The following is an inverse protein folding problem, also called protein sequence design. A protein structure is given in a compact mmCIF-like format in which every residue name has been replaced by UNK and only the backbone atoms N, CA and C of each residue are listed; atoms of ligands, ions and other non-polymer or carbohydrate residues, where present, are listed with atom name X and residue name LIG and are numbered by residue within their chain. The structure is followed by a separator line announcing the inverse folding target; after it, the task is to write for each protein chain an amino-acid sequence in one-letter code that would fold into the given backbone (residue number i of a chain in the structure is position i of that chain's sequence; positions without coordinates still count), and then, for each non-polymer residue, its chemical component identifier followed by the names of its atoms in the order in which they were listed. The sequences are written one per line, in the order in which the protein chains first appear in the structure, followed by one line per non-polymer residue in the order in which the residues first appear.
data_IF_463780028224
#
_entry.id   IF_463780028224
#
_cell.length_a   1.000
_cell.length_b   1.000
_cell.length_c   1.000
_cell.angle_alpha   90.00
_cell.angle_beta   90.00
_cell.angle_gamma   90.00
#
_symmetry.space_group_name_H-M   'P 1'
#
loop_
_entity.id
_entity.type
_entity.pdbx_description
1 polymer ?
#
# COMPACT_ATOMS: atom_id res chain seq x y z
N UNK A 1 9.14 6.65 -27.64
CA UNK A 1 9.04 8.18 -26.98
C UNK A 1 9.69 8.07 -25.81
N UNK A 2 10.04 9.57 -25.46
CA UNK A 2 10.69 9.52 -24.00
C UNK A 2 10.05 9.22 -23.26
N UNK A 3 9.91 8.26 -21.40
CA UNK A 3 9.09 8.47 -20.79
C UNK A 3 8.95 9.91 -20.08
N UNK A 4 7.74 10.03 -19.36
CA UNK A 4 7.77 10.93 -18.58
C UNK A 4 8.63 10.67 -17.28
N UNK A 5 9.70 12.40 -16.81
CA UNK A 5 10.03 11.56 -15.85
C UNK A 5 8.70 12.13 -14.46
N UNK A 6 9.08 11.74 -13.63
CA UNK A 6 8.49 11.74 -12.28
C UNK A 6 9.08 11.60 -11.17
N UNK A 7 8.65 11.60 -9.89
CA UNK A 7 9.05 11.58 -8.82
C UNK A 7 7.77 11.94 -7.35
N UNK A 8 7.74 11.08 -6.36
CA UNK A 8 6.95 11.09 -5.36
C UNK A 8 8.06 11.03 -4.00
N UNK A 9 7.32 11.34 -2.89
CA UNK A 9 7.43 11.42 -1.50
C UNK A 9 6.54 11.43 -0.68
N UNK A 10 6.43 11.21 0.32
CA UNK A 10 5.58 11.04 1.61
C UNK A 10 5.45 9.75 2.72
N UNK A 11 4.21 9.53 3.15
CA UNK A 11 4.06 8.15 3.73
C UNK A 11 3.80 7.01 3.29
N UNK A 12 4.10 6.09 3.66
CA UNK A 12 2.85 4.80 3.04
C UNK A 12 2.85 4.10 4.37
N UNK A 13 1.24 3.24 4.08
CA UNK A 13 0.46 2.50 4.88
C UNK A 13 -0.03 1.66 4.74
N UNK A 14 0.36 0.13 5.22
CA UNK A 14 -0.92 -1.21 4.63
C UNK A 14 -1.28 -1.69 5.75
N UNK A 15 -2.11 -2.45 5.25
CA UNK A 15 -3.06 -3.37 5.84
C UNK A 15 -3.11 -4.79 4.98
N UNK A 16 -2.84 -5.93 5.62
CA UNK A 16 -3.57 -7.39 4.96
C UNK A 16 -3.85 -8.08 5.55
N UNK A 17 -4.35 -9.10 5.23
CA UNK A 17 -5.10 -10.49 5.89
C UNK A 17 -4.70 -11.27 6.13
N UNK A 18 -3.21 -11.67 6.04
CA UNK A 18 -1.96 -12.12 6.55
C UNK A 18 -2.30 -12.22 8.58
N UNK A 19 -1.93 -13.26 8.83
CA UNK A 19 -1.56 -12.62 10.32
C UNK A 19 -0.17 -11.96 10.67
N UNK A 20 -0.13 -11.73 11.67
CA UNK A 20 1.16 -11.07 11.94
C UNK A 20 2.16 -12.21 12.69
N UNK A 21 3.44 -11.81 12.00
CA UNK A 21 4.32 -11.23 11.27
C UNK A 21 3.81 -11.64 9.05
N UNK A 22 3.47 -10.77 8.29
CA UNK A 22 2.84 -11.39 6.98
C UNK A 22 4.20 -11.99 6.98
N UNK A 23 4.29 -13.38 6.31
CA UNK A 23 4.84 -14.60 5.45
C UNK A 23 5.39 -14.15 4.33
N UNK A 24 5.36 -12.92 3.52
CA UNK A 24 5.34 -13.19 2.04
C UNK A 24 6.73 -12.14 2.10
N UNK A 25 6.48 -11.30 2.56
CA UNK A 25 8.08 -10.57 2.74
C UNK A 25 9.36 -11.34 2.88
N UNK A 26 9.96 -12.02 4.01
CA UNK A 26 10.59 -13.08 4.69
C UNK A 26 10.31 -13.95 4.00
N UNK A 27 9.63 -14.65 2.97
CA UNK A 27 9.43 -15.88 2.30
C UNK A 27 9.61 -15.10 0.77
N UNK A 28 9.93 -14.27 0.59
CA UNK A 28 10.56 -13.75 -1.00
C UNK A 28 9.18 -13.92 -1.78
N UNK A 29 8.24 -13.56 -1.16
CA UNK A 29 6.77 -13.82 -2.55
C UNK A 29 6.19 -15.57 -2.43
N UNK A 30 7.10 -16.21 -2.23
CA UNK A 30 7.36 -17.66 -2.51
C UNK A 30 6.21 -18.25 -1.74
N UNK A 31 6.13 -18.03 0.28
CA UNK A 31 5.34 -18.81 0.72
C UNK A 31 4.04 -18.42 0.94
N UNK A 32 3.16 -19.30 0.91
CA UNK A 32 1.78 -19.06 1.16
C UNK A 32 1.11 -18.08 1.86
N UNK A 33 0.16 -17.11 1.88
CA UNK A 33 -0.78 -16.21 2.98
C UNK A 33 -1.14 -16.91 4.35
N UNK A 34 -1.30 -16.54 5.16
CA UNK A 34 -1.76 -17.49 6.23
C UNK A 34 -2.98 -18.25 6.28
N UNK A 35 -4.01 -17.49 5.42
CA UNK A 35 -5.07 -17.90 5.54
C UNK A 35 -5.66 -18.40 3.72
N UNK A 36 -4.75 -19.03 3.18
CA UNK A 36 -3.92 -19.32 2.00
C UNK A 36 -3.90 -18.06 0.86
N UNK A 37 -4.70 -17.20 0.42
CA UNK A 37 -5.25 -16.04 -0.43
C UNK A 37 -4.57 -14.58 0.74
N UNK A 38 -4.86 -13.41 0.46
CA UNK A 38 -3.83 -12.37 0.61
C UNK A 38 -4.76 -11.46 -0.14
N UNK A 39 -5.55 -10.43 0.95
CA UNK A 39 -5.90 -9.60 0.47
C UNK A 39 -5.33 -8.17 1.36
N UNK A 40 -4.95 -7.30 0.40
CA UNK A 40 -4.22 -6.03 0.79
C UNK A 40 -4.42 -4.50 0.60
N UNK A 41 -4.57 -3.34 0.82
CA UNK A 41 -4.38 -2.25 0.89
C UNK A 41 -3.25 -2.01 1.37
N UNK A 42 -2.47 -1.23 0.05
CA UNK A 42 -1.22 0.13 0.28
C UNK A 42 -1.73 1.35 -0.07
N UNK A 43 -1.85 2.05 1.09
CA UNK A 43 -2.16 3.73 0.41
C UNK A 43 -0.62 4.22 1.27
N UNK A 44 -0.44 5.37 0.09
CA UNK A 44 0.15 6.58 -0.36
C UNK A 44 0.32 7.75 -0.22
N UNK A 45 0.04 8.41 0.95
CA UNK A 45 0.14 10.13 1.54
C UNK A 45 1.42 10.53 0.46
N UNK A 46 0.98 11.14 -0.67
CA UNK A 46 2.09 12.18 -1.42
C UNK A 46 1.93 13.64 -0.72
N UNK A 47 3.51 14.02 -0.10
CA UNK A 47 3.78 14.81 0.92
C UNK A 47 4.40 15.83 -0.67
N UNK A 48 4.94 15.22 -1.39
CA UNK A 48 5.78 16.38 -2.53
C UNK A 48 6.40 15.36 -3.51
N UNK A 49 5.49 15.72 -4.96
CA UNK A 49 6.01 15.00 -5.74
C UNK A 49 4.81 15.63 -7.45
N UNK A 50 5.74 15.32 -8.33
CA UNK A 50 5.44 15.61 -9.87
C UNK A 50 5.78 14.44 -10.52
N UNK A 51 4.32 15.17 -11.64
CA UNK A 51 4.71 13.53 -13.01
C UNK A 51 4.61 14.75 -14.28
N UNK A 52 6.15 14.93 -14.71
CA UNK A 52 5.90 16.09 -15.06
C UNK A 52 6.32 16.87 -14.82
N UNK A 53 5.49 18.09 -15.86
CA UNK A 53 4.76 19.44 -15.17
C UNK A 53 3.54 19.07 -14.10
N UNK A 54 2.84 17.99 -13.94
CA UNK A 54 1.82 17.67 -12.81
C UNK A 54 1.91 17.85 -11.79
N UNK A 55 1.90 19.08 -10.93
CA UNK A 55 2.15 18.38 -9.38
C UNK A 55 1.11 17.64 -8.95
N UNK A 56 1.48 16.59 -7.58
CA UNK A 56 0.79 15.64 -7.09
C UNK A 56 1.04 16.05 -5.54
N UNK A 57 1.70 17.04 -5.00
CA UNK A 57 1.81 17.72 -3.54
C UNK A 57 0.44 17.36 -2.74
N UNK A 58 0.04 17.21 -1.78
CA UNK A 58 -0.99 16.70 -1.20
C UNK A 58 -2.18 15.90 -1.35
N UNK A 59 -1.96 14.70 -2.40
CA UNK A 59 -2.74 14.11 -2.93
C UNK A 59 -2.23 12.61 -2.27
N UNK A 60 -3.20 11.57 -2.00
CA UNK A 60 -3.43 10.59 -2.04
C UNK A 60 -3.58 9.14 -3.12
N UNK A 61 -3.68 7.83 -2.83
CA UNK A 61 -3.82 7.09 -3.44
C UNK A 61 -3.80 6.01 -2.68
N UNK A 62 -4.60 4.68 -2.88
CA UNK A 62 -4.93 3.24 -2.63
C UNK A 62 -4.63 2.72 -3.60
N UNK A 63 -3.40 1.59 -3.52
CA UNK A 63 -3.38 0.49 -4.65
C UNK A 63 -4.23 -1.29 -3.51
N UNK A 64 -5.27 -1.55 -3.40
CA UNK A 64 -5.89 -2.72 -3.63
C UNK A 64 -5.59 -3.73 -4.55
N UNK A 65 -5.11 -4.84 -3.80
CA UNK A 65 -5.27 -6.33 -4.39
C UNK A 65 -5.85 -7.41 -3.68
N UNK A 66 -6.15 -8.59 -4.43
CA UNK A 66 -5.94 -10.12 -3.85
C UNK A 66 -5.08 -10.52 -4.67
N UNK A 67 -4.32 -11.52 -4.09
CA UNK A 67 -3.72 -12.67 -4.47
C UNK A 67 -4.24 -13.84 -4.22
N UNK A 68 -4.64 -14.73 -5.19
CA UNK A 68 -5.05 -16.33 -4.66
C UNK A 68 -4.35 -17.44 -4.25
N UNK A 69 -3.03 -16.82 -3.91
CA UNK A 69 -2.23 -17.87 -3.92
C UNK A 69 -0.73 -17.09 -2.77
N UNK A 70 0.06 -17.82 -2.96
CA UNK A 70 1.77 -16.90 -2.92
C UNK A 70 2.30 -15.96 -3.89
N UNK A 71 2.45 -14.66 -3.45
CA UNK A 71 1.94 -13.81 -4.21
C UNK A 71 2.92 -14.06 -5.71
N UNK A 72 4.44 -14.45 -5.22
CA UNK A 72 5.16 -14.63 -6.38
C UNK A 72 4.47 -15.86 -7.56
N UNK A 73 3.58 -16.36 -7.74
CA UNK A 73 2.68 -16.81 -8.38
C UNK A 73 2.13 -15.99 -9.90
N UNK A 74 1.68 -14.99 -8.93
CA UNK A 74 0.73 -13.52 -10.04
C UNK A 74 -0.91 -13.82 -10.08
N UNK A 75 -1.56 -13.73 -10.79
CA UNK A 75 -2.80 -13.71 -10.78
C UNK A 75 -3.32 -13.50 -9.92
N UNK A 76 -2.84 -11.61 -10.00
CA UNK A 76 -3.75 -10.79 -8.68
C UNK A 76 -4.36 -10.35 -9.48
N UNK A 77 -5.89 -9.48 -9.01
CA UNK A 77 -6.13 -9.17 -9.10
C UNK A 77 -6.59 -7.56 -8.14
N UNK A 78 -5.68 -6.78 -8.85
CA UNK A 78 -5.62 -5.23 -8.27
C UNK A 78 -6.50 -3.99 -8.99
N UNK A 79 -6.53 -3.57 -8.26
CA UNK A 79 -7.15 -1.97 -8.50
C UNK A 79 -6.76 -0.64 -7.46
N UNK A 80 -7.03 0.86 -8.14
CA UNK A 80 -6.65 1.75 -7.35
C UNK A 80 -7.86 2.90 -7.24
N UNK A 81 -7.92 3.20 -5.48
CA UNK A 81 -8.61 4.25 -5.56
C UNK A 81 -7.61 5.81 -5.57
N UNK A 82 -7.81 6.64 -6.42
CA UNK A 82 -7.32 7.56 -6.40
C UNK A 82 -7.76 9.10 -5.41
N UNK A 83 -7.54 10.16 -5.09
CA UNK A 83 -8.10 11.40 -4.07
C UNK A 83 -9.05 12.07 -4.96
N UNK A 84 -10.21 11.70 -4.93
CA UNK A 84 -11.22 12.49 -5.54
C UNK A 84 -10.52 14.22 -5.96
N UNK A 85 -9.75 14.76 -5.01
CA UNK A 85 -9.45 16.19 -5.27
C UNK A 85 -8.72 16.21 -6.44
N UNK A 86 -8.37 15.04 -7.32
CA UNK A 86 -7.00 15.05 -8.46
C UNK A 86 -7.80 15.57 -9.40
N UNK A 87 -7.60 16.30 -10.13
CA UNK A 87 -7.82 16.65 -11.43
C UNK A 87 -7.78 15.27 -12.35
N UNK A 88 -8.05 15.70 -13.98
CA UNK A 88 -8.10 14.28 -14.58
C UNK A 88 -6.46 14.33 -14.72
N UNK A 89 -5.46 15.05 -15.16
CA UNK A 89 -4.34 14.60 -15.26
C UNK A 89 -3.57 14.27 -14.34
N UNK A 90 -4.23 14.59 -13.20
CA UNK A 90 -3.30 14.45 -11.54
C UNK A 90 -4.09 12.73 -11.47
N UNK A 91 -5.33 12.47 -11.71
CA UNK A 91 -5.83 11.31 -11.45
C UNK A 91 -4.82 10.08 -12.63
N UNK A 92 -4.85 10.49 -14.03
CA UNK A 92 -4.14 9.82 -14.97
C UNK A 92 -2.89 9.63 -14.37
N UNK A 93 -1.89 10.91 -13.80
CA UNK A 93 -0.41 10.77 -13.39
C UNK A 93 -0.43 9.39 -12.14
N UNK A 94 -1.12 9.58 -11.49
CA UNK A 94 -1.57 8.58 -9.83
C UNK A 94 -1.32 6.90 -10.67
N UNK A 95 -2.54 7.03 -11.60
CA UNK A 95 -2.69 5.72 -12.04
C UNK A 95 -1.26 5.04 -13.15
N UNK A 96 -1.19 6.07 -13.32
CA UNK A 96 0.09 5.40 -14.67
C UNK A 96 1.36 4.91 -13.36
N UNK A 97 1.43 6.19 -12.23
CA UNK A 97 2.43 5.79 -11.25
C UNK A 97 1.73 4.04 -10.76
N UNK A 98 0.54 4.32 -9.74
CA UNK A 98 0.28 3.20 -9.18
C UNK A 98 0.15 1.48 -9.70
N UNK A 99 -0.27 1.86 -10.95
CA UNK A 99 0.06 0.37 -11.78
C UNK A 99 1.47 0.16 -12.49
N UNK A 100 2.26 0.95 -12.22
CA UNK A 100 3.64 0.48 -12.56
C UNK A 100 3.54 1.10 -14.33
N UNK A 101 2.65 1.20 -14.65
CA UNK A 101 2.75 2.02 -16.45
C UNK A 101 3.54 3.22 -16.56
N UNK A 102 4.31 3.58 -15.34
CA UNK A 102 5.21 4.47 -15.26
C UNK A 102 6.58 4.34 -15.53
N UNK A 103 6.98 3.24 -15.21
CA UNK A 103 8.24 2.57 -14.76
C UNK A 103 8.31 2.38 -12.96
N UNK A 104 9.23 2.77 -12.17
CA UNK A 104 9.32 2.75 -10.88
C UNK A 104 9.45 2.04 -10.32
N UNK A 105 8.87 1.45 -8.94
CA UNK A 105 8.75 0.39 -7.75
C UNK A 105 7.62 -0.09 -8.28
N UNK A 106 6.56 0.07 -8.41
CA UNK A 106 5.29 -0.46 -8.76
C UNK A 106 5.03 -1.40 -10.11
N UNK A 107 6.34 -1.03 -10.93
CA UNK A 107 6.41 -2.07 -11.96
C UNK A 107 7.18 -2.99 -11.92
N UNK A 108 7.73 -3.10 -10.94
CA UNK A 108 8.13 -4.75 -10.20
C UNK A 108 6.81 -5.60 -10.13
N UNK A 109 5.88 -5.69 -9.64
CA UNK A 109 4.83 -5.85 -9.59
C UNK A 109 3.48 -6.10 -10.90
N UNK A 110 3.55 -5.27 -11.30
CA UNK A 110 3.18 -4.93 -12.51
C UNK A 110 2.86 -5.95 -13.23
N UNK A 111 3.50 -7.26 -13.44
CA UNK A 111 3.73 -9.03 -14.44
C UNK A 111 2.88 -9.76 -13.12
N UNK A 112 3.11 -9.30 -12.08
CA UNK A 112 1.88 -10.46 -11.34
C UNK A 112 0.69 -9.94 -11.55
N UNK A 113 0.18 -8.97 -12.07
CA UNK A 113 -1.54 -8.57 -12.03
C UNK A 113 -2.04 -9.04 -13.21
N UNK A 114 -2.74 -10.09 -13.16
CA UNK A 114 -3.76 -10.91 -14.01
C UNK A 114 -5.12 -9.79 -14.30
N UNK A 115 -5.32 -9.50 -13.68
CA UNK A 115 -6.62 -8.77 -13.84
C UNK A 115 -6.50 -7.35 -12.88
N UNK A 116 -6.60 -6.38 -13.58
CA UNK A 116 -6.79 -4.96 -13.49
C UNK A 116 -8.20 -4.76 -12.94
N UNK A 117 -8.80 -4.30 -12.29
CA UNK A 117 -9.95 -3.64 -11.23
C UNK A 117 -10.65 -2.32 -12.24
N UNK A 118 -9.59 -1.71 -12.32
CA UNK A 118 -9.60 -0.24 -12.84
C UNK A 118 -9.91 1.40 -11.72
N UNK A 119 -10.24 1.93 -11.69
CA UNK A 119 -10.10 3.24 -11.00
C UNK A 119 -11.28 3.85 -9.88
N UNK A 120 -11.04 3.67 -8.73
CA UNK A 120 -12.10 4.10 -7.95
C UNK A 120 -11.57 5.78 -7.48
N UNK A 121 -12.31 6.89 -7.04
CA UNK A 121 -12.25 8.28 -6.78
C UNK A 121 -12.76 8.74 -5.35
N UNK A 122 -11.93 8.84 -4.55
CA UNK A 122 -12.90 9.09 -3.17
C UNK A 122 -12.44 9.90 -2.36
N UNK A 123 -12.94 10.52 -0.98
CA UNK A 123 -12.04 11.37 -0.39
C UNK A 123 -11.15 10.86 0.25
N UNK A 124 -9.52 10.82 0.65
CA UNK A 124 -9.10 10.24 1.03
C UNK A 124 -8.45 10.72 2.56
N UNK A 125 -8.27 9.99 3.79
CA UNK A 125 -8.00 11.26 5.10
C UNK A 125 -7.23 9.96 5.39
N UNK A 126 -5.91 10.94 6.26
CA UNK A 126 -4.75 10.51 6.37
C UNK A 126 -4.97 10.84 7.83
N UNK A 127 -4.44 9.77 8.79
CA UNK A 127 -4.35 10.41 10.27
C UNK A 127 -3.28 9.38 11.01
N UNK A 128 -2.12 9.97 11.59
CA UNK A 128 -0.78 9.48 12.66
C UNK A 128 -0.95 10.31 13.89
N UNK A 129 -1.23 9.44 15.07
CA UNK A 129 -1.02 9.78 16.60
C UNK A 129 0.35 9.19 16.66
N UNK A 130 1.32 9.27 16.91
CA UNK A 130 2.84 8.47 17.23
C UNK A 130 2.74 7.39 16.64
N UNK A 131 2.60 6.51 17.53
CA UNK A 131 2.73 4.74 17.27
C UNK A 131 1.12 4.46 16.42
N UNK A 132 0.08 5.34 16.54
CA UNK A 132 -1.44 4.62 15.70
C UNK A 132 -1.74 5.65 14.45
N UNK A 133 -1.72 5.04 13.52
CA UNK A 133 -1.87 5.47 12.59
C UNK A 133 -3.50 5.00 11.69
N UNK A 134 -4.59 5.69 11.03
CA UNK A 134 -5.54 5.18 10.22
C UNK A 134 -5.48 6.05 9.12
N UNK A 135 -6.09 5.16 7.58
CA UNK A 135 -6.20 6.02 6.50
C UNK A 135 -7.84 5.16 6.29
N UNK A 136 -8.58 6.07 6.11
CA UNK A 136 -10.03 6.15 5.01
C UNK A 136 -10.48 6.98 3.76
N UNK A 137 -10.67 5.95 3.21
CA UNK A 137 -11.22 6.27 1.66
C UNK A 137 -12.61 6.31 1.47
N UNK A 138 -13.41 6.88 2.40
CA UNK A 138 -15.08 6.92 2.24
C UNK A 138 -15.27 5.73 2.75
N UNK A 139 -16.56 4.99 2.42
CA UNK A 139 -17.16 3.50 2.81
C UNK A 139 -16.44 2.25 1.77
N UNK A 140 -15.35 2.51 0.66
CA UNK A 140 -14.72 1.71 0.46
C UNK A 140 -13.82 1.46 1.31
N UNK A 141 -13.15 1.84 2.09
CA UNK A 141 -11.56 1.49 2.53
C UNK A 141 -11.57 2.02 3.89
N UNK A 142 -11.18 1.23 4.80
CA UNK A 142 -10.81 1.82 6.48
C UNK A 142 -9.99 1.03 7.15
N UNK A 143 -8.66 1.80 7.51
CA UNK A 143 -7.52 0.98 8.04
C UNK A 143 -7.32 1.56 9.22
N UNK A 144 -6.89 0.86 10.17
CA UNK A 144 -6.22 1.39 11.45
C UNK A 144 -5.07 0.44 12.17
N UNK A 145 -3.99 0.58 12.14
CA UNK A 145 -2.61 0.04 13.19
C UNK A 145 -2.56 0.56 13.75
N UNK A 146 -1.82 0.05 15.26
CA UNK A 146 -0.88 0.46 15.90
C UNK A 146 0.75 -0.26 15.60
N UNK A 147 1.51 1.00 15.72
CA UNK A 147 3.29 -0.24 15.88
C UNK A 147 3.41 -1.27 16.62
N UNK A 148 3.85 -2.41 16.55
CA UNK A 148 4.04 -3.40 17.02
C UNK A 148 5.63 -3.52 17.90
N UNK A 149 5.07 -3.22 19.44
CA UNK A 149 6.69 -3.36 20.02
C UNK A 149 7.16 -4.76 20.53
N UNK A 150 8.37 -5.04 20.35
CA UNK A 150 9.26 -6.12 20.62
C UNK A 150 9.05 -6.18 22.24
N UNK A 151 9.65 -7.56 22.62
CA UNK A 151 9.33 -7.83 24.13
C UNK A 151 10.18 -7.35 25.03
N UNK A 152 11.05 -6.66 24.74
CA UNK A 152 12.13 -5.79 25.51
C UNK A 152 11.72 -4.63 25.99
N UNK A 153 11.44 -4.70 27.20
CA UNK A 153 10.64 -3.37 27.92
C UNK A 153 11.24 -2.01 27.97
N UNK A 154 12.86 -1.84 27.66
CA UNK A 154 13.51 -1.29 27.31
C UNK A 154 13.49 -0.70 25.89
N UNK A 155 12.89 -1.07 24.83
CA UNK A 155 12.86 -0.53 23.50
C UNK A 155 11.98 0.82 23.43
N UNK A 156 12.24 1.63 23.22
CA UNK A 156 12.05 2.71 23.27
C UNK A 156 11.29 3.08 21.10
N UNK A 157 12.06 2.11 20.30
CA UNK A 157 11.38 2.08 18.89
C UNK A 157 10.67 0.56 18.87
N UNK A 158 10.00 0.74 18.13
CA UNK A 158 8.96 -0.88 17.22
C UNK A 158 9.76 -1.35 16.50
N UNK A 159 9.38 -2.70 16.25
CA UNK A 159 9.86 -3.87 15.55
C UNK A 159 9.69 -2.81 14.28
N UNK A 160 10.81 -3.13 13.21
CA UNK A 160 11.42 -2.93 12.22
C UNK A 160 11.71 -4.44 11.10
N UNK A 161 11.05 -4.76 10.01
CA UNK A 161 12.03 -4.91 8.75
C UNK A 161 12.86 -3.96 8.37
N UNK A 162 13.83 -4.59 7.47
CA UNK A 162 14.88 -4.03 6.57
C UNK A 162 15.72 -4.52 5.99
N UNK A 163 15.75 -4.50 4.57
CA UNK A 163 16.52 -4.86 3.35
C UNK A 163 15.46 -5.99 2.32
N UNK A 164 14.23 -5.52 2.86
CA UNK A 164 12.73 -5.76 2.55
C UNK A 164 12.96 -5.97 0.93
N UNK A 165 13.06 -5.44 0.00
CA UNK A 165 12.56 -5.45 -1.25
C UNK A 165 11.20 -5.26 -1.49
N UNK A 166 10.94 -4.21 -0.75
CA UNK A 166 8.96 -4.08 -0.70
C UNK A 166 8.85 -3.01 -1.45
N UNK A 167 8.21 -3.03 -2.46
CA UNK A 167 8.05 -1.78 -3.58
C UNK A 167 8.04 -0.20 -3.19
N UNK A 168 7.31 -0.10 -1.56
CA UNK A 168 7.36 1.05 -1.16
C UNK A 168 8.58 1.19 -0.38
N UNK A 169 9.16 0.42 0.56
CA UNK A 169 10.42 0.83 0.83
C UNK A 169 10.70 -0.64 1.51
N UNK A 170 12.37 0.02 1.57
CA UNK A 170 13.06 -0.92 1.99
C UNK A 170 12.90 -1.42 3.30
N UNK A 171 13.07 -0.67 4.58
CA UNK A 171 12.73 -0.55 5.36
C UNK A 171 11.14 -0.38 6.26
N UNK A 172 10.36 -0.86 6.54
CA UNK A 172 9.46 -0.59 7.86
C UNK A 172 9.25 -1.17 9.18
N UNK A 173 8.24 -0.17 9.79
CA UNK A 173 7.65 -0.32 11.06
C UNK A 173 6.83 -0.83 10.73
N UNK A 174 6.78 -2.76 11.56
CA UNK A 174 5.89 -3.43 11.61
C UNK A 174 4.41 -2.84 12.64
N UNK A 175 3.26 -3.15 12.47
CA UNK A 175 2.14 -2.92 13.02
C UNK A 175 1.00 -3.92 13.33
N UNK A 176 0.26 -3.92 14.16
CA UNK A 176 -0.91 -4.86 14.31
C UNK A 176 -2.12 -3.85 14.01
N UNK A 177 -2.94 -4.52 12.10
CA UNK A 177 -3.76 -3.64 12.11
C UNK A 177 -5.25 -4.00 13.40
N UNK A 178 -5.66 -3.07 13.57
CA UNK A 178 -7.20 -2.60 14.76
C UNK A 178 -7.93 -3.24 13.75
N UNK A 179 -8.39 -2.37 12.55
CA UNK A 179 -9.38 -2.03 11.27
C UNK A 179 -8.75 -2.61 9.90
N UNK A 180 -9.38 -3.19 9.48
CA UNK A 180 -9.19 -3.53 8.28
C UNK A 180 -10.74 -3.52 7.23
N UNK A 181 -11.07 -2.53 6.83
CA UNK A 181 -11.98 -2.85 5.83
C UNK A 181 -12.08 -2.27 4.16
N UNK A 182 -12.32 -3.14 3.59
CA UNK A 182 -12.16 -2.76 2.35
C UNK A 182 -13.17 -3.37 1.17
N UNK A 183 -14.33 -2.52 0.62
CA UNK A 183 -15.65 -3.12 -0.27
C UNK A 183 -15.41 -2.05 -0.99
N UNK A 184 -14.19 -2.45 -2.26
CA UNK A 184 -14.24 -1.61 -3.07
C UNK A 184 -13.73 -2.03 -4.53
N UNK A 185 -13.55 -2.05 -5.90
CA UNK A 185 -13.69 -2.64 -7.07
C UNK A 185 -14.16 -4.07 -7.09
N UNK A 186 -14.66 -4.44 -6.55
CA UNK A 186 -15.05 -5.90 -6.18
C UNK A 186 -14.64 -6.80 -5.29
N UNK A 187 -13.43 -6.24 -4.21
CA UNK A 187 -13.05 -6.63 -3.31
C UNK A 187 -13.39 -6.95 -2.11
N UNK A 188 -13.68 -7.71 -1.31
CA UNK A 188 -14.57 -7.60 -0.13
C UNK A 188 -13.17 -8.10 0.89
N UNK A 189 -13.14 -7.49 2.38
CA UNK A 189 -12.62 -7.98 3.34
C UNK A 189 -12.30 -7.19 4.61
N UNK A 190 -12.93 -7.89 5.65
CA UNK A 190 -13.09 -6.95 7.00
C UNK A 190 -12.28 -7.98 8.11
N UNK A 191 -11.85 -7.33 8.87
CA UNK A 191 -11.27 -7.75 10.36
C UNK A 191 -10.93 -6.75 11.07
N UNK A 192 -11.33 -7.03 12.43
CA UNK A 192 -11.19 -6.19 13.39
C UNK A 192 -10.58 -6.86 14.77
N UNK A 193 -10.07 -8.10 14.11
CA UNK A 193 -9.76 -8.78 15.38
C UNK A 193 -8.14 -8.57 16.16
N UNK A 194 -7.05 -7.39 15.05
CA UNK A 194 -5.86 -7.31 16.09
C UNK A 194 -4.70 -7.99 15.57
N UNK A 195 -4.79 -8.77 14.88
CA UNK A 195 -4.43 -9.93 14.75
C UNK A 195 -3.50 -10.00 13.44
N UNK A 196 -4.31 -9.08 12.32
CA UNK A 196 -3.85 -8.98 11.32
C UNK A 196 -2.24 -8.09 11.04
N UNK A 197 -1.85 -8.30 9.62
CA UNK A 197 -0.28 -7.51 9.76
C UNK A 197 -0.78 -6.18 9.22
N UNK A 198 -0.06 -5.49 9.51
CA UNK A 198 -0.01 -4.00 9.40
C UNK A 198 1.26 -3.34 9.41
N UNK A 199 1.78 -2.43 8.20
CA UNK A 199 3.21 -1.63 8.35
C UNK A 199 2.95 -0.39 7.86
N UNK A 200 4.43 0.42 8.16
CA UNK A 200 4.35 1.81 7.37
C UNK A 200 5.64 2.59 7.37
N UNK A 201 6.12 3.44 6.90
CA UNK A 201 7.69 3.84 6.38
C UNK A 201 7.08 5.17 5.51
N UNK A 202 8.08 5.90 5.69
CA UNK A 202 8.40 6.69 4.70
C UNK A 202 8.42 6.53 3.28
N UNK A 203 8.26 6.82 1.87
CA UNK A 203 8.78 6.28 0.56
C UNK A 203 9.31 7.59 -0.22
N UNK A 204 9.76 7.20 -0.79
CA UNK A 204 10.25 8.15 -1.75
C UNK A 204 10.75 7.54 -3.38
N UNK A 205 9.94 7.25 -4.57
CA UNK A 205 9.63 6.87 -5.27
C UNK A 205 9.98 7.81 -6.78
N UNK A 206 10.62 7.31 -7.84
CA UNK A 206 10.50 7.76 -8.89
C UNK A 206 10.98 6.95 -10.24
N UNK A 207 10.24 7.72 -11.57
CA UNK A 207 11.05 6.95 -12.53
C UNK A 207 12.22 6.45 -12.83
N UNK A 208 12.36 5.60 -13.62
CA UNK A 208 13.84 4.99 -13.55
C UNK A 208 14.32 5.77 -14.63
#
# INVERSE_FOLDING_TARGET
MAKTAWKISGQYYETCSCDFVCPCIPGQMAVSPTKGSCTFAMAFQVERGSYGNVALDGLGFIVLALTPEAMGKGNWSAGIIADERASAEQRDAITAIASGAAGGPMAALSGLIGKFLGVESAPIHFDRNGAKWSVKASSLVDMAAEAAMGINPHATEPLQLDHTGHPAADRFTLAHASQSHVHALGLSWDDTSGKNNGQYAPFSWQSA
#
